data_IF_160255979415
#
_entry.id   IF_160255979415
#
_cell.length_a   1.000
_cell.length_b   1.000
_cell.length_c   1.000
_cell.angle_alpha   90.00
_cell.angle_beta   90.00
_cell.angle_gamma   90.00
#
_symmetry.space_group_name_H-M   'P 1'
#
loop_
_entity.id
_entity.type
_entity.pdbx_description
1 polymer ?
#
# COMPACT_ATOMS: atom_id res chain seq x y z
N UNK A 1 -10.23 -42.94 34.25
CA UNK A 1 -10.19 -42.94 32.77
C UNK A 1 -11.63 -41.82 32.13
N UNK A 2 -11.16 -40.44 32.21
CA UNK A 2 -11.71 -39.61 31.57
C UNK A 2 -11.25 -39.44 30.12
N UNK A 3 -12.64 -39.63 29.15
CA UNK A 3 -12.26 -39.25 27.78
C UNK A 3 -12.11 -37.71 27.28
N UNK A 4 -11.37 -37.33 26.72
CA UNK A 4 -11.45 -35.44 26.41
C UNK A 4 -12.39 -35.74 25.30
N UNK A 5 -13.31 -35.35 25.29
CA UNK A 5 -14.44 -34.62 24.26
C UNK A 5 -14.99 -33.57 25.19
N UNK A 6 -14.56 -32.24 24.21
CA UNK A 6 -14.77 -31.18 23.40
C UNK A 6 -13.50 -30.36 22.74
N UNK A 7 -13.15 -30.32 21.91
CA UNK A 7 -12.42 -29.39 21.58
C UNK A 7 -13.17 -28.76 20.17
N UNK A 8 -14.21 -28.28 20.82
CA UNK A 8 -15.01 -27.31 19.79
C UNK A 8 -14.64 -25.89 20.13
N UNK A 9 -13.25 -25.44 19.52
CA UNK A 9 -12.71 -24.53 19.09
C UNK A 9 -13.51 -23.20 18.39
N UNK A 10 -14.37 -22.36 19.43
CA UNK A 10 -15.36 -21.23 19.01
C UNK A 10 -15.04 -21.21 17.79
N UNK A 11 -15.58 -21.27 17.06
CA UNK A 11 -15.57 -20.57 15.08
C UNK A 11 -16.41 -19.53 15.29
N UNK A 12 -15.46 -18.43 15.29
CA UNK A 12 -15.86 -17.09 15.19
C UNK A 12 -16.87 -16.30 14.08
N UNK A 13 -18.01 -16.63 14.30
CA UNK A 13 -18.67 -16.22 13.20
C UNK A 13 -18.47 -14.67 13.03
N UNK A 14 -17.50 -14.75 11.98
CA UNK A 14 -16.96 -13.19 11.83
C UNK A 14 -17.04 -12.95 10.37
N UNK A 15 -17.56 -13.56 9.75
CA UNK A 15 -18.66 -13.29 7.95
C UNK A 15 -19.39 -12.25 8.35
N UNK A 16 -19.15 -11.18 7.37
CA UNK A 16 -19.85 -9.87 7.13
C UNK A 16 -20.02 -9.20 8.44
N UNK A 17 -18.89 -9.32 9.34
CA UNK A 17 -18.51 -8.92 10.51
C UNK A 17 -18.50 -6.94 10.85
N UNK A 18 -18.24 -6.40 9.17
CA UNK A 18 -18.04 -4.94 9.06
C UNK A 18 -18.88 -4.44 8.74
N UNK A 19 -20.15 -5.36 8.08
CA UNK A 19 -21.23 -4.19 7.72
C UNK A 19 -21.68 -2.95 8.70
N UNK A 20 -21.74 -2.27 7.91
CA UNK A 20 -22.54 -1.14 8.40
C UNK A 20 -21.57 -0.65 9.54
N UNK A 21 -20.49 -0.91 9.35
CA UNK A 21 -19.44 -0.38 10.15
C UNK A 21 -18.89 1.36 10.17
N UNK A 22 -19.01 2.41 10.66
CA UNK A 22 -18.19 3.56 10.81
C UNK A 22 -17.50 4.33 11.89
N UNK A 23 -18.00 3.56 12.93
CA UNK A 23 -17.44 4.07 14.27
C UNK A 23 -15.67 3.12 14.26
N UNK A 24 -15.12 4.08 15.53
CA UNK A 24 -13.33 3.99 15.56
C UNK A 24 -13.24 2.73 16.61
N UNK A 25 -14.43 2.26 17.33
CA UNK A 25 -14.34 1.65 18.64
C UNK A 25 -15.22 0.22 17.99
N UNK A 26 -15.99 0.16 17.04
CA UNK A 26 -16.32 -1.10 16.40
C UNK A 26 -15.57 -1.77 15.37
N UNK A 27 -14.59 -0.55 14.89
CA UNK A 27 -13.58 -1.04 14.24
C UNK A 27 -12.50 -1.98 15.13
N UNK A 28 -12.17 -0.85 16.41
CA UNK A 28 -11.70 -1.84 17.56
C UNK A 28 -11.78 -3.13 17.87
N UNK A 29 -13.08 -2.93 18.32
CA UNK A 29 -13.86 -4.35 18.86
C UNK A 29 -13.59 -5.53 17.62
N UNK A 30 -13.83 -5.14 16.47
CA UNK A 30 -13.41 -6.27 15.13
C UNK A 30 -12.07 -7.04 15.05
N UNK A 31 -11.27 -5.39 15.25
CA UNK A 31 -9.88 -5.92 15.00
C UNK A 31 -9.55 -6.58 16.08
N UNK A 32 -9.49 -6.61 17.62
CA UNK A 32 -9.06 -6.80 18.65
C UNK A 32 -9.58 -8.11 19.34
N UNK A 33 -10.84 -9.39 17.96
CA UNK A 33 -10.65 -10.57 17.87
C UNK A 33 -9.73 -11.33 17.38
N UNK A 34 -8.31 -11.04 16.46
CA UNK A 34 -7.08 -11.30 15.88
C UNK A 34 -6.07 -11.31 16.84
N UNK A 35 -5.27 -12.31 16.93
CA UNK A 35 -4.29 -12.85 17.19
C UNK A 35 -3.03 -11.59 16.69
N UNK A 36 -3.11 -11.64 14.80
CA UNK A 36 -2.71 -10.86 14.03
C UNK A 36 -3.28 -10.02 13.14
N UNK A 37 -3.07 -9.28 12.54
CA UNK A 37 -3.37 -8.43 11.89
C UNK A 37 -2.03 -7.95 10.36
N UNK A 38 -1.86 -8.67 9.43
CA UNK A 38 -1.24 -9.12 8.57
C UNK A 38 -1.48 -7.97 7.40
N UNK A 39 -1.49 -6.74 7.01
CA UNK A 39 -0.99 -5.43 6.00
C UNK A 39 -0.52 -6.63 4.65
N UNK A 40 -1.11 -6.79 3.56
CA UNK A 40 -0.14 -7.08 2.48
C UNK A 40 -0.24 -6.75 1.32
N UNK A 41 0.50 -5.84 1.54
CA UNK A 41 1.02 -5.12 0.03
C UNK A 41 0.57 -5.32 -1.30
N UNK A 42 0.36 -4.44 -1.98
CA UNK A 42 -0.22 -5.03 -3.75
C UNK A 42 1.30 -5.10 -4.21
N UNK A 43 2.43 -6.21 -3.93
CA UNK A 43 3.64 -6.56 -4.73
C UNK A 43 3.70 -8.35 -4.90
N UNK A 44 4.32 -8.37 -6.19
CA UNK A 44 4.04 -9.53 -6.52
C UNK A 44 5.38 -10.40 -5.86
N UNK A 45 6.18 -9.69 -4.85
CA UNK A 45 7.02 -10.24 -4.61
C UNK A 45 6.76 -11.25 -3.27
N UNK A 46 5.16 -11.03 -2.87
CA UNK A 46 4.61 -11.78 -1.87
C UNK A 46 3.98 -12.91 -2.00
N UNK A 47 4.46 -14.11 -1.40
CA UNK A 47 4.44 -15.37 -1.61
C UNK A 47 2.88 -15.57 -0.17
N UNK A 48 1.32 -15.09 -0.26
CA UNK A 48 0.59 -15.47 0.18
C UNK A 48 0.27 -16.86 0.93
N UNK A 49 0.65 -17.96 0.07
CA UNK A 49 -0.22 -18.96 0.74
C UNK A 49 1.24 -19.36 1.75
N UNK A 50 2.96 -19.29 1.81
CA UNK A 50 3.77 -19.14 2.61
C UNK A 50 3.33 -18.20 3.21
N UNK A 51 2.51 -17.10 3.54
CA UNK A 51 2.37 -16.20 4.71
C UNK A 51 1.16 -16.66 6.02
N UNK A 52 0.17 -17.58 5.17
CA UNK A 52 -0.97 -17.94 6.12
C UNK A 52 -0.58 -19.26 6.47
N UNK A 53 0.54 -19.56 5.82
CA UNK A 53 0.61 -21.00 6.90
C UNK A 53 1.74 -20.78 8.04
N UNK A 54 2.38 -19.35 7.50
CA UNK A 54 3.42 -19.07 8.72
C UNK A 54 2.71 -18.54 9.84
N UNK A 55 1.40 -17.74 9.39
CA UNK A 55 0.59 -17.26 10.83
C UNK A 55 -0.16 -17.94 11.62
N UNK A 56 -0.95 -18.09 13.00
CA UNK A 56 -1.77 -18.75 13.47
C UNK A 56 -3.37 -18.62 12.91
N UNK A 57 -4.10 -19.48 12.52
CA UNK A 57 -5.46 -19.36 12.29
C UNK A 57 -5.67 -18.16 12.72
N UNK A 58 -5.76 -17.46 13.77
CA UNK A 58 -6.44 -16.52 14.29
C UNK A 58 -5.98 -14.86 13.83
N UNK A 59 -5.16 -15.46 12.54
CA UNK A 59 -4.84 -14.14 11.81
C UNK A 59 -5.79 -13.09 10.67
N UNK A 60 -6.37 -12.18 11.16
CA UNK A 60 -6.68 -11.19 9.49
C UNK A 60 -6.02 -10.77 8.89
N UNK A 61 -5.81 -11.51 7.71
CA UNK A 61 -5.05 -10.83 6.32
C UNK A 61 -5.80 -9.66 5.81
N UNK A 62 -5.40 -8.41 5.36
CA UNK A 62 -5.70 -7.48 5.05
C UNK A 62 -5.07 -6.88 3.44
N UNK A 63 -6.34 -6.78 2.84
CA UNK A 63 -5.42 -7.03 1.35
C UNK A 63 -6.43 -5.40 0.63
N UNK A 64 -5.59 -5.10 -0.50
CA UNK A 64 -5.81 -3.56 -1.21
C UNK A 64 -6.46 -4.26 -2.50
N UNK A 65 -7.10 -3.46 -3.09
CA UNK A 65 -7.68 -3.00 -4.42
C UNK A 65 -6.89 -3.83 -5.76
N UNK A 66 -5.74 -4.16 -5.50
CA UNK A 66 -5.13 -5.01 -6.74
C UNK A 66 -5.13 -6.65 -6.26
N UNK A 67 -5.89 -7.03 -5.20
CA UNK A 67 -5.78 -8.29 -4.39
C UNK A 67 -5.28 -9.42 -5.83
N UNK A 68 -5.31 -9.53 -7.11
CA UNK A 68 -4.74 -9.94 -8.25
C UNK A 68 -3.63 -10.24 -8.45
N UNK A 69 -2.90 -8.93 -7.91
CA UNK A 69 -0.99 -9.03 -8.33
C UNK A 69 -0.61 -9.72 -7.09
N UNK A 70 -1.06 -10.17 -5.95
CA UNK A 70 -0.81 -10.91 -4.76
C UNK A 70 -1.30 -12.52 -4.73
N UNK A 71 -2.71 -12.64 -4.91
CA UNK A 71 -2.98 -13.64 -4.69
C UNK A 71 -3.37 -14.47 -6.23
N UNK A 72 -3.01 -15.34 -6.90
CA UNK A 72 -2.85 -16.49 -7.55
C UNK A 72 -3.98 -17.03 -7.87
N UNK A 73 -4.52 -17.48 -6.61
CA UNK A 73 -6.14 -18.38 -5.92
C UNK A 73 -6.55 -18.07 -4.95
N UNK A 74 -7.83 -18.48 -4.97
CA UNK A 74 -8.61 -17.90 -3.49
C UNK A 74 -8.08 -18.43 -2.44
N UNK A 75 -8.26 -17.12 -1.27
CA UNK A 75 -7.84 -17.31 -0.56
C UNK A 75 -8.95 -17.78 0.83
N UNK A 76 -8.34 -18.56 2.05
CA UNK A 76 -9.20 -19.03 2.39
C UNK A 76 -9.21 -18.72 4.06
N UNK A 77 -7.91 -18.32 4.68
CA UNK A 77 -7.96 -17.44 5.84
C UNK A 77 -8.98 -16.33 6.19
N UNK A 78 -8.84 -15.67 7.54
CA UNK A 78 -9.77 -15.01 7.31
C UNK A 78 -9.09 -13.06 6.56
N UNK A 79 -9.48 -12.92 6.16
CA UNK A 79 -9.82 -11.59 5.06
C UNK A 79 -10.38 -10.47 5.29
N UNK A 80 -9.94 -9.34 5.22
CA UNK A 80 -10.70 -8.08 4.78
C UNK A 80 -10.14 -7.22 3.97
N UNK A 81 -11.10 -6.62 2.63
CA UNK A 81 -10.24 -5.73 1.33
C UNK A 81 -10.53 -4.79 2.10
N UNK A 82 -9.24 -4.15 2.18
CA UNK A 82 -9.51 -2.33 2.17
C UNK A 82 -9.67 -2.06 0.68
N UNK A 83 -10.95 -0.88 0.65
CA UNK A 83 -11.04 -0.23 -0.27
C UNK A 83 -11.22 0.88 -0.65
N UNK A 84 -9.97 2.09 -1.05
CA UNK A 84 -9.98 2.99 -0.68
C UNK A 84 -10.69 4.17 -2.11
N UNK A 85 -11.70 5.12 -1.29
CA UNK A 85 -12.32 5.76 -2.33
C UNK A 85 -11.62 6.74 -2.94
N UNK A 86 -11.94 7.11 -4.62
CA UNK A 86 -11.47 7.98 -5.19
C UNK A 86 -12.57 9.16 -5.57
N UNK A 87 -12.15 10.48 -6.36
CA UNK A 87 -13.45 11.40 -6.62
C UNK A 87 -14.80 10.42 -7.51
N UNK A 88 -14.37 8.66 -8.20
CA UNK A 88 -15.16 8.57 -9.15
C UNK A 88 -15.61 7.35 -7.91
N UNK A 89 -15.69 7.36 -6.60
CA UNK A 89 -15.65 6.15 -5.93
C UNK A 89 -14.36 4.68 -6.04
N UNK A 90 -14.45 3.85 -5.34
CA UNK A 90 -13.42 3.31 -5.30
C UNK A 90 -13.26 2.49 -6.71
N UNK A 91 -11.65 2.18 -6.99
CA UNK A 91 -11.33 1.44 -7.98
C UNK A 91 -11.88 0.55 -8.66
N UNK A 92 -12.09 -0.77 -7.63
CA UNK A 92 -12.99 -1.70 -8.45
C UNK A 92 -14.34 -1.64 -8.40
N UNK A 93 -15.27 -0.46 -8.12
CA UNK A 93 -15.94 -0.58 -8.36
C UNK A 93 -16.43 0.56 -9.61
N UNK A 94 -15.58 1.13 -10.11
CA UNK A 94 -16.33 2.12 -11.14
C UNK A 94 -14.94 1.35 -12.66
N UNK A 95 -14.85 0.72 -12.41
CA UNK A 95 -13.71 -0.20 -13.18
C UNK A 95 -14.71 -1.67 -13.75
N UNK A 96 -16.13 -2.14 -12.78
CA UNK A 96 -16.96 -2.90 -12.36
C UNK A 96 -15.97 -3.96 -12.54
N UNK A 97 -14.93 -4.38 -11.65
CA UNK A 97 -13.67 -5.35 -10.83
C UNK A 97 -14.30 -6.24 -9.91
N UNK A 98 -15.75 -5.58 -8.91
CA UNK A 98 -16.13 -5.80 -8.18
C UNK A 98 -16.25 -7.14 -7.50
N UNK A 99 -17.07 -8.24 -8.45
CA UNK A 99 -17.23 -9.67 -8.77
C UNK A 99 -16.06 -10.52 -8.81
N UNK A 100 -14.76 -10.19 -9.55
CA UNK A 100 -13.76 -10.51 -9.84
C UNK A 100 -12.59 -10.38 -8.82
N UNK A 101 -13.03 -9.63 -8.01
CA UNK A 101 -11.86 -9.29 -6.99
C UNK A 101 -12.34 -10.10 -5.43
N UNK A 102 -13.79 -9.85 -5.68
CA UNK A 102 -14.30 -10.87 -4.39
C UNK A 102 -14.25 -12.26 -4.34
N UNK A 103 -14.04 -12.60 -5.65
CA UNK A 103 -13.87 -14.54 -5.88
C UNK A 103 -13.00 -14.79 -5.51
N UNK A 104 -11.64 -14.03 -4.91
CA UNK A 104 -10.43 -14.26 -4.14
C UNK A 104 -10.28 -14.83 -3.11
N UNK A 105 -12.16 -14.85 -2.56
CA UNK A 105 -11.93 -14.73 -0.84
C UNK A 105 -13.25 -15.71 -0.63
N UNK A 106 -12.79 -16.61 0.31
CA UNK A 106 -13.59 -17.65 0.49
C UNK A 106 -14.70 -16.91 1.80
N UNK A 107 -15.65 -17.04 1.13
CA UNK A 107 -17.33 -16.42 1.61
C UNK A 107 -17.29 -16.52 3.21
N UNK A 108 -17.12 -17.77 3.86
CA UNK A 108 -17.21 -18.68 5.14
C UNK A 108 -16.14 -17.47 6.12
N UNK A 109 -14.85 -16.75 5.48
CA UNK A 109 -13.75 -16.20 6.67
C UNK A 109 -13.74 -14.80 5.84
N UNK A 110 -14.19 -14.37 4.77
CA UNK A 110 -14.11 -13.15 4.42
C UNK A 110 -15.20 -12.33 5.44
N UNK A 111 -14.58 -10.80 5.63
CA UNK A 111 -15.48 -10.25 6.64
C UNK A 111 -15.79 -9.26 5.87
N UNK A 112 -15.68 -8.85 4.67
CA UNK A 112 -16.18 -8.12 3.72
C UNK A 112 -15.26 -6.77 3.55
N UNK A 113 -15.99 -5.48 3.23
CA UNK A 113 -14.94 -4.59 2.43
C UNK A 113 -14.88 -3.22 3.73
N UNK A 114 -13.58 -2.99 4.19
CA UNK A 114 -13.36 -1.74 4.92
C UNK A 114 -13.15 -1.18 3.67
N UNK A 115 -14.10 -0.11 3.57
CA UNK A 115 -14.07 0.83 2.07
C UNK A 115 -13.21 2.45 2.95
N UNK A 116 -12.38 2.90 2.84
CA UNK A 116 -11.75 4.59 3.27
C UNK A 116 -11.74 5.18 2.41
N UNK A 117 -11.53 6.60 2.99
CA UNK A 117 -11.39 7.91 2.32
C UNK A 117 -10.18 9.08 3.76
N UNK A 118 -9.49 9.35 2.59
CA UNK A 118 -8.48 10.02 3.22
C UNK A 118 -8.68 11.68 2.57
N UNK A 119 -9.49 11.95 2.07
CA UNK A 119 -10.02 13.24 1.32
C UNK A 119 -11.43 13.35 1.67
N UNK A 120 -12.02 14.57 1.35
CA UNK A 120 -12.72 15.53 1.47
C UNK A 120 -13.56 14.95 -0.14
N UNK A 121 -12.88 14.68 -0.88
CA UNK A 121 -12.85 14.65 -2.30
C UNK A 121 -12.91 13.19 -3.12
N UNK A 122 -12.59 12.44 -1.68
CA UNK A 122 -12.91 10.54 -1.91
C UNK A 122 -14.38 10.56 -1.87
N UNK A 123 -15.19 9.82 -2.65
CA UNK A 123 -16.27 8.90 -2.16
C UNK A 123 -15.97 7.62 -1.68
N UNK A 124 -17.08 7.83 -0.52
CA UNK A 124 -16.86 6.76 0.48
C UNK A 124 -18.38 5.60 -0.48
N UNK A 125 -18.03 4.69 -0.58
CA UNK A 125 -19.44 3.79 -1.48
C UNK A 125 -19.72 2.60 -0.65
N UNK A 126 -21.12 2.73 -1.07
CA UNK A 126 -22.11 2.18 -0.43
C UNK A 126 -22.12 0.65 -0.13
N UNK A 127 -22.69 -0.41 0.01
CA UNK A 127 -22.38 -2.16 0.10
C UNK A 127 -23.44 -2.20 -1.10
N UNK A 128 -24.21 -1.29 -1.53
CA UNK A 128 -24.75 -1.48 -3.03
C UNK A 128 -23.83 -1.31 -4.21
N UNK A 129 -23.19 -0.47 -4.11
CA UNK A 129 -22.40 -0.18 -5.03
C UNK A 129 -21.23 -1.26 -5.13
N UNK A 130 -21.19 -2.18 -4.27
CA UNK A 130 -20.10 -3.61 -4.06
C UNK A 130 -21.06 -4.43 -3.96
N UNK A 131 -21.63 -4.39 -4.76
CA UNK A 131 -23.28 -5.72 -5.18
C UNK A 131 -23.57 -6.53 -4.17
N UNK A 132 -23.52 -5.85 -2.88
CA UNK A 132 -24.41 -5.88 -1.66
C UNK A 132 -23.42 -6.57 -0.88
N UNK A 133 -21.85 -6.78 -1.06
CA UNK A 133 -20.87 -6.71 -0.06
C UNK A 133 -20.96 -6.10 1.23
N UNK A 134 -20.67 -7.11 2.59
CA UNK A 134 -20.92 -6.62 3.74
C UNK A 134 -19.51 -5.42 3.54
N UNK A 135 -19.78 -3.80 3.99
CA UNK A 135 -19.05 -3.09 3.89
C UNK A 135 -19.10 -2.36 4.76
N UNK A 136 -17.78 -1.90 6.03
CA UNK A 136 -17.85 -0.62 6.73
C UNK A 136 -17.19 0.88 6.28
N UNK A 137 -17.32 1.87 6.66
CA UNK A 137 -16.88 3.00 5.99
C UNK A 137 -15.35 3.07 7.36
N UNK A 138 -14.24 4.05 6.61
CA UNK A 138 -13.50 4.41 7.56
C UNK A 138 -13.25 5.98 7.07
N UNK A 139 -13.34 6.61 7.84
CA UNK A 139 -13.19 8.21 7.46
C UNK A 139 -12.00 8.45 8.09
N UNK A 140 -10.96 8.52 7.67
CA UNK A 140 -9.43 9.58 8.14
C UNK A 140 -9.87 10.64 7.16
N UNK A 141 -10.27 11.49 6.72
CA UNK A 141 -10.03 12.87 6.72
C UNK A 141 -9.20 13.60 7.55
N UNK A 142 -8.29 14.32 7.25
CA UNK A 142 -7.70 15.41 8.18
C UNK A 142 -6.82 13.96 9.31
N UNK A 143 -6.56 12.90 9.19
CA UNK A 143 -5.97 12.05 10.28
C UNK A 143 -4.60 12.19 9.85
N UNK A 144 -3.53 12.33 9.02
CA UNK A 144 -2.18 12.43 8.43
C UNK A 144 -1.95 13.59 8.13
N UNK A 145 -2.58 15.02 8.07
CA UNK A 145 -2.52 16.47 8.50
C UNK A 145 -1.09 16.77 8.60
N UNK A 146 -1.38 16.56 10.22
CA UNK A 146 0.14 17.23 11.28
C UNK A 146 1.24 16.43 11.34
N UNK A 147 1.43 15.61 10.50
CA UNK A 147 2.80 14.86 10.38
C UNK A 147 3.12 14.48 8.88
N UNK A 148 1.80 14.42 7.41
CA UNK A 148 2.73 13.51 6.45
C UNK A 148 2.91 15.22 5.36
N UNK A 149 3.84 14.18 4.72
CA UNK A 149 4.61 15.57 3.59
C UNK A 149 3.48 16.20 3.27
N UNK A 150 3.66 17.86 3.08
CA UNK A 150 2.55 18.56 2.49
C UNK A 150 2.50 18.69 0.79
N UNK A 151 1.25 18.71 0.18
CA UNK A 151 1.05 18.55 -1.18
C UNK A 151 1.14 17.03 -1.74
N UNK A 152 1.13 16.16 -1.16
CA UNK A 152 1.34 14.59 -0.88
C UNK A 152 0.21 13.92 -0.13
N UNK A 153 -0.08 12.59 -0.50
CA UNK A 153 -1.51 11.78 -0.05
C UNK A 153 -0.81 10.39 0.40
N UNK A 154 -1.04 10.07 1.66
CA UNK A 154 -0.55 8.83 1.97
C UNK A 154 -1.16 7.60 1.14
N UNK A 155 -0.01 6.78 0.75
CA UNK A 155 -0.89 4.83 0.36
C UNK A 155 -1.97 4.86 1.42
N UNK A 156 -2.88 3.83 1.14
CA UNK A 156 -3.93 3.47 2.08
C UNK A 156 -3.09 2.31 3.02
N UNK A 157 -2.05 1.75 2.37
CA UNK A 157 -1.36 0.72 3.64
C UNK A 157 -0.79 1.28 4.66
N UNK A 158 0.08 2.80 4.47
CA UNK A 158 0.78 3.86 5.33
C UNK A 158 -0.58 4.36 6.09
N UNK A 159 -1.55 4.59 5.50
CA UNK A 159 -2.79 5.04 6.63
C UNK A 159 -3.58 3.70 7.57
N UNK A 160 -3.41 2.64 7.25
CA UNK A 160 -3.74 1.86 7.99
C UNK A 160 -3.04 1.19 8.30
N UNK A 161 -1.55 0.98 8.50
CA UNK A 161 -0.53 0.84 9.66
C UNK A 161 -0.45 1.60 10.68
N UNK A 162 -0.44 3.14 10.40
CA UNK A 162 -0.89 4.21 11.30
C UNK A 162 -1.96 4.07 12.52
N UNK A 163 -2.90 3.71 11.43
CA UNK A 163 -4.63 4.02 12.44
C UNK A 163 -4.57 2.98 13.73
N UNK A 164 -4.50 1.37 12.74
CA UNK A 164 -4.33 0.26 13.70
C UNK A 164 -3.16 0.55 14.76
N UNK A 165 -2.19 0.91 14.65
CA UNK A 165 -0.86 1.31 15.72
C UNK A 165 -1.85 2.61 16.62
N UNK A 166 -2.17 3.33 16.36
CA UNK A 166 -3.08 4.35 17.52
C UNK A 166 -4.27 3.55 18.04
N UNK A 167 -4.86 2.23 17.27
CA UNK A 167 -5.97 1.84 18.03
C UNK A 167 -5.48 0.77 19.70
N UNK A 168 -4.01 0.29 19.79
CA UNK A 168 -3.47 0.04 20.69
C UNK A 168 -4.55 -1.08 20.92
N UNK A 169 -4.34 -2.09 20.17
CA UNK A 169 -4.85 -3.66 19.86
C UNK A 169 -3.95 -4.86 20.99
N UNK A 170 -4.93 -5.63 21.31
CA UNK A 170 -3.76 -6.94 21.90
C UNK A 170 -2.95 -7.77 20.90
N UNK A 171 -3.41 -7.71 19.81
CA UNK A 171 -2.97 -8.76 18.79
C UNK A 171 -1.74 -7.58 17.81
N UNK A 172 -0.62 -8.47 17.50
CA UNK A 172 0.10 -8.04 16.84
C UNK A 172 -0.32 -7.15 15.03
N UNK A 173 0.39 -5.83 15.24
CA UNK A 173 0.49 -5.35 13.02
C UNK A 173 1.60 -6.11 12.83
N UNK A 174 1.32 -6.65 11.80
CA UNK A 174 2.42 -7.52 10.85
C UNK A 174 2.64 -6.30 9.24
N UNK A 175 3.33 -5.80 8.12
CA UNK A 175 3.73 -5.94 7.41
C UNK A 175 4.44 -6.72 6.82
N UNK A 176 3.40 -7.16 5.29
CA UNK A 176 4.55 -7.96 4.88
C UNK A 176 4.38 -7.66 3.11
N UNK A 177 5.30 -7.15 2.44
CA UNK A 177 5.69 -6.73 1.20
C UNK A 177 5.93 -5.42 1.31
N UNK A 178 5.67 -4.64 2.01
CA UNK A 178 6.65 -3.04 2.31
C UNK A 178 7.19 -2.81 1.78
N UNK A 179 8.64 -3.91 1.23
CA UNK A 179 9.86 -3.45 1.42
C UNK A 179 9.87 -2.17 0.11
N UNK A 180 10.75 -1.06 0.61
CA UNK A 180 11.16 -0.04 -0.46
C UNK A 180 11.64 -0.77 -1.64
N UNK A 181 11.90 -1.50 -2.16
CA UNK A 181 12.21 -2.06 -3.67
C UNK A 181 11.54 -1.69 -4.46
N UNK A 182 11.85 -1.14 -5.47
CA UNK A 182 10.67 -0.46 -6.27
C UNK A 182 11.11 -1.50 -7.41
N UNK A 183 9.89 -2.21 -8.09
CA UNK A 183 10.00 -2.90 -9.51
C UNK A 183 9.62 -2.49 -10.05
N UNK A 184 10.72 -2.52 -11.49
CA UNK A 184 10.96 -1.77 -12.92
C UNK A 184 9.61 -1.38 -13.33
N UNK A 185 8.25 -1.57 -13.40
CA UNK A 185 6.98 -1.89 -14.13
C UNK A 185 6.27 -1.13 -13.63
N UNK A 186 6.54 -0.07 -12.76
CA UNK A 186 5.34 0.68 -12.21
C UNK A 186 6.13 2.73 -11.89
N UNK A 187 5.74 3.07 -13.56
CA UNK A 187 5.63 4.23 -13.21
C UNK A 187 5.33 5.41 -12.17
N UNK A 188 6.69 6.06 -11.27
CA UNK A 188 6.38 7.02 -10.68
C UNK A 188 5.15 7.79 -11.28
N UNK A 189 3.72 8.00 -10.03
CA UNK A 189 3.31 8.89 -9.86
C UNK A 189 3.58 9.52 -8.58
N UNK A 190 4.22 10.64 -8.94
CA UNK A 190 4.61 11.65 -7.41
C UNK A 190 3.23 11.66 -6.55
N UNK A 191 2.32 10.85 -6.67
CA UNK A 191 1.58 11.88 -5.67
C UNK A 191 1.73 11.17 -3.95
N UNK A 192 2.41 10.45 -3.87
CA UNK A 192 3.07 9.51 -2.23
C UNK A 192 4.64 10.21 -2.30
N UNK A 193 4.77 9.86 -0.98
CA UNK A 193 5.97 10.47 -0.10
C UNK A 193 6.50 9.01 0.40
N UNK A 194 6.71 8.00 -0.82
CA UNK A 194 7.08 6.88 -0.27
C UNK A 194 8.54 6.67 1.04
N UNK A 195 9.37 7.75 1.30
CA UNK A 195 10.41 7.67 1.73
C UNK A 195 9.84 7.68 3.09
N UNK A 196 9.10 9.19 3.13
CA UNK A 196 8.58 9.55 4.37
C UNK A 196 7.65 8.28 4.97
N UNK A 197 7.11 7.18 3.92
CA UNK A 197 6.28 6.13 4.78
C UNK A 197 7.15 5.16 5.18
N UNK A 198 7.77 5.24 4.30
CA UNK A 198 9.17 3.43 4.94
C UNK A 198 9.92 3.86 5.95
N UNK A 199 10.16 5.33 6.21
CA UNK A 199 11.32 5.69 7.76
C UNK A 199 9.56 5.73 9.04
N UNK A 200 8.77 5.96 8.66
CA UNK A 200 7.50 5.82 9.69
C UNK A 200 7.71 4.14 9.83
N UNK A 201 7.68 3.01 9.02
CA UNK A 201 7.63 1.95 9.07
C UNK A 201 8.38 1.54 10.06
N UNK A 202 10.19 2.08 9.48
CA UNK A 202 10.89 1.30 10.25
C UNK A 202 11.32 2.05 11.95
N UNK A 203 10.57 3.06 11.89
CA UNK A 203 10.45 3.79 13.37
C UNK A 203 9.42 3.17 14.57
N UNK A 204 8.50 2.78 13.62
CA UNK A 204 7.27 2.08 13.85
C UNK A 204 7.90 0.41 14.63
N UNK A 205 8.38 -0.23 14.07
CA UNK A 205 9.10 -1.84 14.30
C UNK A 205 10.10 -1.42 14.97
N UNK A 206 10.87 -0.42 14.87
CA UNK A 206 12.29 -0.08 16.34
C UNK A 206 11.35 -0.17 17.72
N UNK A 207 10.28 0.26 17.74
CA UNK A 207 9.10 0.68 18.97
C UNK A 207 8.32 -0.09 19.30
N UNK A 208 8.67 -1.18 18.32
CA UNK A 208 8.16 -2.42 18.66
C UNK A 208 6.09 -2.59 18.68
N UNK A 209 6.15 -1.51 17.60
CA UNK A 209 4.26 -1.17 17.42
C UNK A 209 4.52 -1.74 16.05
N UNK A 210 4.80 -2.45 15.20
CA UNK A 210 4.83 -3.19 14.08
C UNK A 210 5.67 -4.13 13.87
N UNK A 211 5.38 -5.07 13.24
CA UNK A 211 6.52 -6.25 12.83
C UNK A 211 6.52 -5.88 11.17
N UNK A 212 8.02 -6.12 10.58
CA UNK A 212 7.91 -6.29 9.56
C UNK A 212 8.09 -7.85 9.18
N UNK A 213 7.08 -8.52 8.08
CA UNK A 213 7.59 -9.95 7.83
C UNK A 213 8.84 -10.67 7.41
N UNK A 214 9.53 -9.97 6.67
CA UNK A 214 10.79 -9.88 6.07
C UNK A 214 11.87 -9.23 6.71
N UNK A 215 11.34 -9.01 8.28
CA UNK A 215 12.74 -7.97 8.93
C UNK A 215 12.58 -6.93 8.37
N UNK A 216 13.24 -6.04 9.38
CA UNK A 216 13.51 -4.85 8.93
C UNK A 216 15.44 -4.68 8.48
N UNK A 217 16.01 -4.53 7.71
CA UNK A 217 17.22 -4.87 7.12
C UNK A 217 17.99 -4.31 8.06
N UNK A 218 19.15 -5.17 8.41
CA UNK A 218 20.26 -4.36 9.02
C UNK A 218 20.96 -3.46 9.25
N UNK A 219 20.50 -2.07 9.99
CA UNK A 219 21.29 -1.47 10.11
C UNK A 219 22.34 -0.87 10.41
N UNK A 220 23.70 -1.20 9.14
CA UNK A 220 25.02 -1.01 9.64
C UNK A 220 25.37 -0.14 10.27
N UNK A 221 24.86 1.34 10.17
CA UNK A 221 25.14 2.17 11.09
C UNK A 221 24.86 2.02 12.30
N UNK A 222 24.17 1.18 13.18
CA UNK A 222 23.58 0.44 14.70
C UNK A 222 25.11 0.28 15.02
N UNK A 223 25.80 -0.59 14.54
CA UNK A 223 26.92 -1.07 14.86
C UNK A 223 28.56 0.23 15.05
N UNK A 224 28.47 0.97 14.20
CA UNK A 224 28.81 2.05 14.52
C UNK A 224 28.80 2.70 15.98
N UNK A 225 27.59 2.94 16.56
CA UNK A 225 27.44 3.11 17.95
C UNK A 225 28.40 2.76 18.65
N UNK A 226 28.31 1.36 18.96
CA UNK A 226 28.73 0.01 19.47
C UNK A 226 30.52 -0.02 19.23
N UNK A 227 30.88 0.42 18.02
CA UNK A 227 32.37 0.72 17.48
C UNK A 227 33.01 2.39 18.06
N UNK A 228 31.77 3.00 18.18
CA UNK A 228 32.39 4.47 18.88
C UNK A 228 31.83 4.87 19.59
N UNK A 229 31.48 4.86 21.13
CA UNK A 229 30.27 5.39 22.35
C UNK A 229 30.50 6.39 22.03
N UNK A 230 31.38 7.41 21.89
CA UNK A 230 31.68 8.78 22.28
C UNK A 230 31.25 9.67 21.19
N UNK A 231 30.51 8.97 19.89
CA UNK A 231 30.20 9.49 18.38
C UNK A 231 28.39 9.57 18.83
N UNK A 232 28.00 10.51 18.90
CA UNK A 232 26.53 10.27 19.18
C UNK A 232 25.99 10.02 17.61
N UNK A 233 24.32 8.84 18.28
CA UNK A 233 23.83 8.82 17.02
C UNK A 233 23.70 9.36 16.32
N UNK A 234 23.14 10.98 16.44
CA UNK A 234 23.04 11.59 15.48
C UNK A 234 23.95 12.37 14.62
N UNK A 235 25.00 12.35 15.23
CA UNK A 235 26.32 12.75 14.66
C UNK A 235 26.38 11.45 13.74
N UNK A 236 26.95 10.37 14.03
CA UNK A 236 26.64 9.05 12.60
C UNK A 236 25.32 9.37 11.65
N UNK A 237 24.11 9.89 11.88
CA UNK A 237 23.56 10.31 11.30
C UNK A 237 23.66 10.80 10.18
N UNK A 238 24.00 12.31 10.70
CA UNK A 238 23.98 13.51 10.03
C UNK A 238 25.53 13.02 9.02
N UNK A 239 26.82 12.63 9.42
CA UNK A 239 27.56 11.90 8.53
C UNK A 239 27.20 10.79 7.37
N UNK A 240 25.91 10.26 7.62
CA UNK A 240 25.47 9.06 6.75
C UNK A 240 24.61 9.91 5.76
N UNK A 241 23.97 11.40 6.32
CA UNK A 241 23.10 12.10 5.28
C UNK A 241 24.10 12.74 4.54
N UNK A 242 25.15 13.07 4.68
CA UNK A 242 26.91 14.04 3.89
C UNK A 242 26.90 13.11 2.97
N UNK A 243 26.91 12.25 3.25
CA UNK A 243 27.87 11.12 2.30
C UNK A 243 26.68 10.60 1.56
N UNK A 244 25.34 10.43 1.64
CA UNK A 244 24.03 10.28 1.17
C UNK A 244 23.96 11.39 -0.05
N UNK A 245 23.97 12.49 0.61
CA UNK A 245 23.12 13.71 -0.45
C UNK A 245 25.00 14.00 -1.46
N UNK A 246 25.94 13.77 -1.25
CA UNK A 246 27.23 13.84 -2.23
C UNK A 246 26.93 12.77 -3.14
N UNK A 247 26.56 11.37 -2.69
CA UNK A 247 26.35 10.37 -3.66
C UNK A 247 25.16 10.91 -4.28
N UNK A 248 23.87 11.05 -4.22
CA UNK A 248 22.86 11.43 -4.57
C UNK A 248 23.51 12.74 -5.70
N UNK A 249 23.68 13.78 -5.24
CA UNK A 249 24.46 14.60 -6.46
C UNK A 249 25.15 14.00 -7.44
N UNK A 250 26.02 13.38 -7.25
CA UNK A 250 26.85 12.24 -8.56
C UNK A 250 25.63 11.68 -9.16
N UNK A 251 24.80 11.25 -8.57
CA UNK A 251 24.05 10.99 -8.98
C UNK A 251 23.02 11.66 -10.76
N UNK A 252 22.66 12.29 -9.81
CA UNK A 252 21.47 13.58 -10.38
C UNK A 252 22.46 13.78 -11.56
N UNK A 253 24.30 14.15 -11.57
CA UNK A 253 25.04 14.60 -12.43
C UNK A 253 24.90 13.73 -13.98
N UNK A 254 25.14 11.99 -13.82
CA UNK A 254 24.96 11.08 -14.51
C UNK A 254 23.60 11.10 -14.94
N UNK A 255 22.74 11.42 -14.05
CA UNK A 255 21.20 11.09 -14.96
C UNK A 255 21.36 12.36 -15.96
N UNK A 256 21.29 14.13 -15.78
CA UNK A 256 21.61 15.00 -16.86
C UNK A 256 22.83 14.57 -17.90
N UNK A 257 23.56 14.04 -17.97
CA UNK A 257 24.38 13.45 -18.67
C UNK A 257 23.40 12.17 -19.79
N UNK A 258 22.80 11.27 -18.86
CA UNK A 258 21.71 10.38 -20.00
C UNK A 258 20.70 11.22 -20.44
N UNK A 259 20.39 11.97 -19.96
CA UNK A 259 19.49 13.49 -20.59
C UNK A 259 20.17 14.41 -21.40
N UNK A 260 21.09 14.75 -21.37
CA UNK A 260 21.68 15.41 -22.34
C UNK A 260 22.06 14.57 -23.78
N UNK A 261 22.63 12.90 -23.47
CA UNK A 261 22.64 11.79 -24.69
C UNK A 261 21.13 11.43 -25.67
N UNK A 262 20.66 11.35 -24.53
CA UNK A 262 18.68 11.54 -25.06
C UNK A 262 18.31 12.22 -25.74
N UNK A 263 18.59 13.29 -25.25
CA UNK A 263 18.47 15.04 -26.07
C UNK A 263 19.35 14.86 -27.63
N UNK A 264 20.46 14.40 -27.52
CA UNK A 264 21.05 14.45 -28.48
C UNK A 264 20.19 13.66 -29.65
N UNK A 265 20.47 11.99 -29.18
CA UNK A 265 19.52 11.68 -30.22
C UNK A 265 17.98 12.02 -30.59
N UNK A 266 17.23 12.49 -29.38
CA UNK A 266 16.05 13.26 -29.79
C UNK A 266 16.18 14.62 -30.94
N UNK A 267 17.04 14.95 -30.77
CA UNK A 267 17.38 16.64 -31.80
C UNK A 267 17.64 15.55 -33.42
N UNK A 268 18.68 15.09 -33.20
CA UNK A 268 19.00 13.66 -34.37
C UNK A 268 17.60 13.26 -34.92
N UNK A 269 17.10 12.76 -34.43
CA UNK A 269 15.49 12.02 -34.59
C UNK A 269 14.81 12.99 -35.69
N UNK A 270 14.90 14.40 -34.75
CA UNK A 270 13.98 15.56 -34.86
C UNK A 270 14.29 15.76 -36.38
N UNK A 271 15.50 16.14 -36.76
CA UNK A 271 16.16 16.81 -38.02
C UNK A 271 15.91 15.61 -39.19
N UNK A 272 16.12 14.57 -38.83
CA UNK A 272 15.93 13.44 -39.83
C UNK A 272 14.39 13.53 -40.07
N UNK A 273 13.42 13.46 -38.67
CA UNK A 273 12.09 13.50 -39.38
C UNK A 273 12.04 14.39 -40.37
N UNK A 274 12.04 16.50 -39.75
CA UNK A 274 12.34 17.34 -40.59
C UNK A 274 12.53 17.34 -41.89
N UNK A 275 14.26 16.44 -42.54
CA UNK A 275 14.48 16.28 -43.57
C UNK A 275 13.54 15.11 -44.13
N UNK A 276 12.45 14.81 -43.86
CA UNK A 276 11.54 13.47 -44.44
C UNK A 276 10.45 14.36 -45.42
N UNK A 277 10.30 14.06 -46.77
CA UNK A 277 9.99 14.80 -47.88
C UNK A 277 8.56 14.90 -48.37
N UNK A 278 7.69 15.75 -48.14
CA UNK A 278 6.15 15.98 -48.38
C UNK A 278 5.57 14.90 -48.51
N UNK A 279 5.44 13.94 -49.38
CA UNK A 279 4.75 13.14 -49.65
C UNK A 279 4.82 11.71 -48.88
N UNK A 280 5.81 11.94 -47.55
CA UNK A 280 5.71 11.02 -46.66
C UNK A 280 5.06 11.08 -45.10
N UNK A 281 4.66 12.67 -45.59
CA UNK A 281 4.17 13.22 -44.26
C UNK A 281 2.66 13.10 -44.30
N UNK A 282 2.17 11.94 -43.57
CA UNK A 282 -0.02 11.90 -43.44
C UNK A 282 -0.46 12.83 -43.20
N UNK A 283 -1.41 12.98 -43.68
CA UNK A 283 -2.55 13.97 -43.49
C UNK A 283 -3.21 13.88 -42.39
N UNK A 284 -2.85 14.85 -41.37
CA UNK A 284 -3.94 14.72 -39.98
C UNK A 284 -5.79 14.18 -40.31
N UNK A 285 -6.46 13.58 -39.81
CA UNK A 285 -7.65 13.24 -40.25
C UNK A 285 -8.62 14.48 -39.94
N UNK A 286 -9.21 15.01 -40.81
CA UNK A 286 -9.97 15.98 -40.30
C UNK A 286 -11.50 15.45 -39.21
N UNK A 287 -11.60 15.98 -37.99
CA UNK A 287 -12.48 15.71 -37.41
C UNK A 287 -13.59 16.84 -37.57
N UNK A 288 -15.06 16.75 -38.38
CA UNK A 288 -15.64 17.52 -38.61
C UNK A 288 -16.66 17.20 -36.83
N UNK A 289 -16.99 18.75 -36.37
CA UNK A 289 -17.30 19.53 -35.20
C UNK A 289 -17.15 19.95 -34.00
N UNK A 290 -16.38 21.26 -34.48
CA UNK A 290 -16.12 22.17 -33.68
C UNK A 290 -16.83 23.62 -34.61
N UNK A 291 -18.09 24.01 -34.57
CA UNK A 291 -18.47 25.15 -35.23
C UNK A 291 -17.83 26.44 -34.16
N UNK A 292 -17.17 27.74 -34.66
CA UNK A 292 -16.69 28.44 -33.95
C UNK A 292 -17.38 29.18 -32.87
N UNK A 293 -17.80 29.18 -32.08
CA UNK A 293 -18.11 31.01 -31.70
C UNK A 293 -16.77 31.21 -30.29
#
# INVERSE_FOLDING_TARGET
MITPTDQSAGTLQLKGAVADLSDTMDWKRVFSQFSHIVLVANSGLNDVQLLERHYPASTLFVFFNKVYKTLSEDFKGNAILVSRGQPAGANIVYKGEVDEVLAFFEQATFLGILNLRLSLLEKLNTSADFHGAPTGHLDLVGFTDRFYTPGKTPTSGFAMAMWLTGMKLPGSIVLAGFSARRTEKWRVVAAHDWNFEQTCFRLLARADKISIHDGVAINAYENLSDLFPEISKTDIALAAAEVFSERLGNTDAEVDKLISLTGAARKIDQMFRSLRPAWMKKKKPHFPGSKAE
#
